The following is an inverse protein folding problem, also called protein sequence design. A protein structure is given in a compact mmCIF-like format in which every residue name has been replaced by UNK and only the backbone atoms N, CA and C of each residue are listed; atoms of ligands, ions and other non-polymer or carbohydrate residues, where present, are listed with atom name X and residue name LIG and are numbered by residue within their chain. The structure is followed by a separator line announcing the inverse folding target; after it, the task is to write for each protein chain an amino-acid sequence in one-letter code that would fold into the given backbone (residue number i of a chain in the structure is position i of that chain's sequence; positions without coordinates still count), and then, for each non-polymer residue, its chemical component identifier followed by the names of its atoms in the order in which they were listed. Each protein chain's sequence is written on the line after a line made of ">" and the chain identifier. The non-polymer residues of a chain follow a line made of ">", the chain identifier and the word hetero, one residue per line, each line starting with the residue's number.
data_IF_329985128668
#
_entry.id   IF_329985128668
#
_cell.length_a   1.000
_cell.length_b   1.000
_cell.length_c   1.000
_cell.angle_alpha   90.00
_cell.angle_beta   90.00
_cell.angle_gamma   90.00
#
_symmetry.space_group_name_H-M   'P 1'
#
loop_
_entity.id
_entity.type
_entity.pdbx_description
1 polymer ?
#
# COMPACT_ATOMS: atom_id res chain seq x y z
N UNK A 1 -1.31 8.71 9.12
CA UNK A 1 -1.52 8.51 7.70
C UNK A 1 -1.25 7.18 7.24
N UNK A 2 -1.96 5.90 6.79
CA UNK A 2 -1.21 4.65 6.50
C UNK A 2 -1.72 4.21 5.36
N UNK A 3 -0.88 3.24 4.11
CA UNK A 3 -1.26 2.83 3.16
C UNK A 3 -2.19 1.45 3.27
N UNK A 4 -3.55 1.68 2.62
CA UNK A 4 -4.00 0.54 3.10
C UNK A 4 -4.47 0.18 1.91
N UNK A 5 -4.68 -1.35 1.75
CA UNK A 5 -5.28 -2.66 0.95
C UNK A 5 -6.01 -3.86 2.10
N UNK A 6 -7.17 -3.66 1.34
CA UNK A 6 -7.63 -4.84 2.48
C UNK A 6 -8.70 -5.52 1.05
N UNK A 7 -8.20 -6.68 1.28
CA UNK A 7 -8.76 -7.50 0.54
C UNK A 7 -9.52 -9.72 1.19
N UNK A 8 -10.17 -10.20 0.13
CA UNK A 8 -11.04 -10.99 0.81
C UNK A 8 -9.89 -12.44 1.02
N UNK A 9 -9.02 -12.15 0.15
CA UNK A 9 -8.02 -13.08 0.19
C UNK A 9 -6.45 -12.74 0.04
N UNK A 10 -5.67 -13.95 1.03
CA UNK A 10 -4.24 -13.37 0.56
C UNK A 10 -3.64 -13.39 -0.45
N UNK A 11 -4.24 -14.62 -1.66
CA UNK A 11 -4.00 -14.14 -3.07
C UNK A 11 -4.75 -13.35 -4.00
N UNK A 12 -5.18 -12.28 -3.18
CA UNK A 12 -5.68 -11.08 -4.13
C UNK A 12 -4.33 -10.25 -3.98
N UNK A 13 -3.55 -10.00 -3.05
CA UNK A 13 -2.60 -9.14 -2.83
C UNK A 13 -1.93 -8.53 -3.98
N UNK A 14 -1.54 -8.88 -5.06
CA UNK A 14 -0.70 -9.02 -6.48
C UNK A 14 -0.81 -7.60 -6.35
N UNK A 15 -1.94 -7.07 -7.41
CA UNK A 15 -2.65 -5.82 -7.70
C UNK A 15 -2.16 -4.82 -6.83
N UNK A 16 -2.71 -5.02 -5.71
CA UNK A 16 -2.16 -4.04 -4.31
C UNK A 16 -0.64 -3.84 -4.59
N UNK A 17 0.51 -4.42 -4.34
CA UNK A 17 1.52 -4.34 -4.09
C UNK A 17 2.21 -3.52 -5.51
N UNK A 18 1.34 -4.25 -6.51
CA UNK A 18 2.05 -3.68 -8.10
C UNK A 18 1.75 -2.25 -8.12
N UNK A 19 0.28 -2.15 -7.87
CA UNK A 19 0.11 -0.35 -7.61
C UNK A 19 1.32 0.87 -7.29
N UNK A 20 1.50 -0.03 -5.79
CA UNK A 20 2.43 0.24 -4.50
C UNK A 20 3.71 0.73 -5.13
N UNK A 21 3.75 -0.45 -5.87
CA UNK A 21 5.72 -0.37 -6.24
C UNK A 21 5.84 0.09 -7.06
N UNK A 22 5.04 0.32 -8.54
CA UNK A 22 5.08 0.85 -9.87
C UNK A 22 4.90 2.57 -9.09
N UNK A 23 3.86 3.18 -8.44
CA UNK A 23 3.88 4.74 -7.83
C UNK A 23 5.33 4.65 -7.62
N UNK A 24 5.90 4.02 -6.24
CA UNK A 24 7.04 4.37 -5.56
C UNK A 24 8.47 3.93 -6.20
N UNK A 25 8.25 3.59 -7.32
CA UNK A 25 9.40 3.65 -8.74
C UNK A 25 9.30 4.48 -9.34
N UNK A 26 8.17 5.07 -9.64
CA UNK A 26 8.13 6.28 -10.50
C UNK A 26 8.82 7.63 -10.16
N UNK A 27 8.10 7.28 -8.80
CA UNK A 27 8.76 8.75 -7.43
C UNK A 27 9.81 8.87 -7.89
N UNK A 28 10.39 7.56 -7.10
CA UNK A 28 12.14 6.94 -7.41
C UNK A 28 12.93 7.79 -8.33
N UNK A 29 12.42 7.66 -9.37
CA UNK A 29 12.65 7.82 -11.18
C UNK A 29 12.67 9.30 -10.94
N UNK A 30 11.95 10.05 -9.77
CA UNK A 30 11.66 11.78 -10.47
C UNK A 30 12.92 12.05 -9.63
N UNK A 31 13.33 11.64 -8.20
CA UNK A 31 14.16 11.84 -7.28
C UNK A 31 15.28 12.14 -7.90
N UNK A 32 15.53 10.75 -7.90
CA UNK A 32 17.49 10.56 -8.76
C UNK A 32 17.50 10.37 -10.32
N UNK A 33 16.33 11.18 -10.56
CA UNK A 33 17.03 11.61 -12.28
C UNK A 33 17.27 10.14 -13.33
N UNK A 34 16.79 8.74 -13.13
CA UNK A 34 16.81 7.94 -13.84
C UNK A 34 16.57 7.85 -15.26
N UNK A 35 15.46 8.45 -15.02
CA UNK A 35 15.05 8.14 -16.31
C UNK A 35 14.03 9.57 -17.12
N UNK A 36 13.87 9.33 -18.01
CA UNK A 36 13.14 10.74 -18.91
C UNK A 36 11.03 11.17 -18.11
N UNK A 37 11.14 12.53 -18.31
CA UNK A 37 9.90 12.55 -17.75
C UNK A 37 9.26 13.42 -18.30
N UNK A 38 8.28 12.66 -19.06
CA UNK A 38 7.32 13.44 -20.03
C UNK A 38 6.22 13.81 -20.33
N UNK A 39 5.73 14.84 -20.33
CA UNK A 39 4.50 15.66 -19.89
C UNK A 39 3.87 15.58 -18.57
N UNK A 40 5.46 15.62 -17.78
CA UNK A 40 5.16 15.44 -16.08
C UNK A 40 5.04 14.39 -15.62
N UNK A 41 4.98 13.42 -16.59
CA UNK A 41 5.02 11.61 -15.92
C UNK A 41 6.12 11.02 -16.20
N UNK A 42 7.04 10.85 -14.48
CA UNK A 42 7.95 10.27 -15.05
C UNK A 42 8.24 8.43 -15.72
N UNK A 43 8.93 8.24 -16.28
CA UNK A 43 8.49 7.38 -16.82
C UNK A 43 8.57 5.64 -16.17
N UNK A 44 8.29 4.56 -16.28
CA UNK A 44 8.61 3.51 -15.35
C UNK A 44 9.96 3.17 -15.67
N UNK A 45 11.03 2.84 -14.46
CA UNK A 45 12.13 2.24 -14.54
C UNK A 45 11.56 0.57 -14.03
N UNK A 46 13.25 0.15 -14.84
CA UNK A 46 13.54 -1.25 -13.88
C UNK A 46 13.60 -1.34 -12.68
N UNK A 47 12.90 -1.87 -11.63
CA UNK A 47 13.14 -2.09 -10.26
C UNK A 47 14.85 -2.19 -10.03
N UNK A 48 15.57 -2.97 -10.87
CA UNK A 48 16.85 -3.32 -10.41
C UNK A 48 18.01 -2.18 -10.90
N UNK A 49 17.39 -0.96 -11.44
CA UNK A 49 18.00 0.67 -12.10
C UNK A 49 17.77 0.92 -10.53
N UNK A 50 17.02 0.90 -9.64
CA UNK A 50 16.80 1.42 -8.38
C UNK A 50 17.41 0.79 -7.16
N UNK A 51 18.91 1.35 -7.12
CA UNK A 51 19.38 1.24 -5.54
C UNK A 51 18.73 1.00 -4.81
N UNK A 52 18.63 -0.58 -3.98
CA UNK A 52 18.64 -0.48 -2.38
C UNK A 52 17.91 -1.94 -2.89
N UNK A 53 18.05 -2.63 -1.95
CA UNK A 53 17.80 -4.27 -2.55
C UNK A 53 16.42 -5.11 -1.72
N UNK A 54 16.12 -3.49 -0.58
CA UNK A 54 14.89 -4.04 -0.22
C UNK A 54 13.79 -3.65 0.09
N UNK A 55 13.93 -2.23 -0.56
CA UNK A 55 13.16 -1.43 -1.06
C UNK A 55 11.83 -1.87 -1.45
N UNK A 56 11.36 -2.98 -2.31
CA UNK A 56 10.38 -3.17 -3.11
C UNK A 56 10.24 -4.93 -2.64
N UNK A 57 11.09 -5.60 -1.69
CA UNK A 57 10.53 -6.91 -1.23
C UNK A 57 9.08 -6.88 -0.51
N UNK A 58 8.49 -7.82 -1.54
CA UNK A 58 6.62 -7.85 -1.59
C UNK A 58 6.82 -8.42 -0.14
N UNK A 59 6.68 -9.20 0.70
CA UNK A 59 6.70 -9.90 1.99
C UNK A 59 6.87 -8.80 3.11
N UNK A 60 8.30 -7.78 2.69
CA UNK A 60 8.26 -6.57 3.66
C UNK A 60 7.49 -5.20 3.29
N UNK A 61 6.92 -4.75 2.14
CA UNK A 61 6.11 -4.28 2.18
C UNK A 61 4.26 -4.69 2.59
N UNK A 62 4.20 -5.91 2.67
CA UNK A 62 2.91 -6.53 3.06
C UNK A 62 3.20 -6.68 4.31
N UNK A 63 4.02 -7.02 5.32
CA UNK A 63 4.12 -6.74 6.47
C UNK A 63 4.10 -5.27 7.37
N UNK A 64 4.65 -4.31 6.72
CA UNK A 64 5.05 -2.97 6.99
C UNK A 64 3.49 -2.54 6.54
N UNK A 65 3.28 -2.67 5.41
CA UNK A 65 2.07 -1.61 5.35
C UNK A 65 0.81 -2.27 5.73
N UNK A 66 -0.48 -1.67 6.05
CA UNK A 66 -1.56 -1.81 5.78
C UNK A 66 -2.53 -2.49 4.93
N UNK A 67 -1.61 -3.65 4.15
CA UNK A 67 -2.15 -4.41 3.62
C UNK A 67 -2.72 -5.93 3.88
N UNK A 68 -3.79 -6.58 3.96
CA UNK A 68 -3.99 -7.99 4.52
C UNK A 68 -5.48 -8.26 4.38
N UNK A 69 -5.69 -9.23 4.38
CA UNK A 69 -7.12 -9.40 4.82
C UNK A 69 -7.41 -8.87 6.51
N UNK A 70 -9.03 -8.72 6.57
CA UNK A 70 -9.82 -7.76 7.39
C UNK A 70 -9.18 -8.13 8.69
N UNK A 71 -8.72 -9.80 9.17
CA UNK A 71 -7.90 -10.14 10.17
C UNK A 71 -6.40 -9.74 10.63
N UNK A 72 -5.82 -9.86 9.62
CA UNK A 72 -4.44 -9.57 9.24
C UNK A 72 -4.56 -7.55 9.52
N UNK A 73 -4.84 -6.70 9.17
CA UNK A 73 -5.06 -5.59 8.79
C UNK A 73 -5.65 -5.54 10.57
N UNK A 74 -6.87 -6.22 11.15
CA UNK A 74 -7.15 -5.91 12.52
C UNK A 74 -6.09 -6.18 13.42
N UNK A 75 -5.24 -7.02 13.11
CA UNK A 75 -3.93 -7.46 14.15
C UNK A 75 -2.78 -6.51 13.94
N UNK A 76 -2.59 -5.77 12.58
CA UNK A 76 -1.89 -4.60 13.04
C UNK A 76 -2.15 -3.29 13.52
N UNK A 77 -3.92 -3.35 13.43
CA UNK A 77 -3.96 -1.92 14.08
C UNK A 77 -3.94 -2.45 15.51
N UNK A 78 -4.59 -3.34 16.31
CA UNK A 78 -4.17 -3.70 17.57
C UNK A 78 -3.13 -3.05 18.46
N UNK A 79 -1.85 -3.26 17.52
CA UNK A 79 -0.63 -2.98 18.04
C UNK A 79 -0.27 -1.52 17.91
N UNK A 80 -1.09 -1.00 17.10
CA UNK A 80 -1.22 0.49 17.00
C UNK A 80 -1.84 0.75 18.72
N UNK A 81 -3.15 0.29 18.91
CA UNK A 81 -4.02 0.67 20.13
C UNK A 81 -3.67 0.21 21.34
N UNK A 82 -2.00 -1.03 21.24
CA UNK A 82 -1.59 -1.44 22.40
C UNK A 82 -0.41 -0.31 22.95
N UNK A 83 -0.36 0.91 22.27
CA UNK A 83 0.86 1.68 22.25
C UNK A 83 -0.02 3.14 22.41
N UNK A 84 -1.62 3.20 22.28
CA UNK A 84 -2.51 4.16 22.29
C UNK A 84 -2.23 4.91 21.69
N UNK A 85 -2.83 4.31 20.11
CA UNK A 85 -3.32 5.34 19.15
C UNK A 85 -4.72 4.70 19.00
N UNK A 86 -5.58 5.75 18.99
CA UNK A 86 -6.86 5.92 19.03
C UNK A 86 -7.55 6.07 17.72
N UNK A 87 -6.40 7.01 16.56
CA UNK A 87 -7.04 7.73 15.43
C UNK A 87 -5.92 6.76 14.63
N UNK A 88 -6.96 6.44 13.43
CA UNK A 88 -6.38 5.79 11.97
C UNK A 88 -6.91 6.97 10.84
N UNK A 89 -5.96 7.10 9.97
CA UNK A 89 -6.34 7.75 8.85
C UNK A 89 -6.25 6.60 7.56
N UNK A 90 -7.29 6.35 7.04
CA UNK A 90 -6.96 5.48 5.83
C UNK A 90 -6.46 6.07 4.62
N UNK A 91 -5.38 5.74 3.90
CA UNK A 91 -4.71 6.33 3.12
C UNK A 91 -5.17 5.01 1.84
N UNK A 92 -5.82 5.74 0.87
CA UNK A 92 -6.18 4.83 -1.06
C UNK A 92 -5.24 5.43 -1.83
N UNK A 93 -4.15 6.21 -1.89
CA UNK A 93 -3.67 6.97 -2.31
C UNK A 93 -2.20 6.58 -3.01
N UNK A 94 -2.20 5.29 -3.83
CA UNK A 94 -0.70 4.34 -4.25
C UNK A 94 -0.85 3.99 -5.92
N UNK A 95 -2.38 4.95 -6.44
CA UNK A 95 -2.20 4.27 -8.23
C UNK A 95 -3.18 3.05 -8.10
N UNK A 96 -3.78 2.45 -7.20
CA UNK A 96 -4.61 1.22 -7.57
C UNK A 96 -5.91 1.78 -8.65
N UNK A 97 -6.25 1.06 -8.94
CA UNK A 97 -7.67 1.49 -9.63
C UNK A 97 -8.77 1.76 -8.99
N UNK A 98 -9.73 2.39 -9.63
CA UNK A 98 -11.21 3.12 -8.76
C UNK A 98 -12.05 1.95 -8.16
N UNK A 99 -11.69 0.68 -8.62
CA UNK A 99 -13.11 0.25 -8.15
C UNK A 99 -12.29 -0.97 -7.36
N UNK A 100 -11.16 -1.32 -6.98
CA UNK A 100 -10.67 -2.13 -6.46
C UNK A 100 -9.97 -1.24 -4.94
N UNK A 101 -9.93 -0.09 -5.24
CA UNK A 101 -9.76 0.95 -4.12
C UNK A 101 -11.52 0.95 -3.22
N UNK A 102 -12.84 1.50 -4.14
CA UNK A 102 -13.58 1.32 -3.44
C UNK A 102 -14.27 -0.13 -2.90
N UNK A 103 -13.74 -1.02 -3.19
CA UNK A 103 -14.16 -2.87 -2.83
C UNK A 103 -12.96 -2.40 -1.31
N UNK A 104 -11.69 -2.38 -1.78
CA UNK A 104 -11.05 -2.38 -0.37
C UNK A 104 -11.39 -1.61 0.73
N UNK A 105 -12.04 -0.11 0.29
CA UNK A 105 -12.48 0.29 1.68
C UNK A 105 -13.68 0.32 2.01
N UNK A 106 -14.74 -0.19 1.08
CA UNK A 106 -16.05 -0.59 1.49
C UNK A 106 -15.56 -2.14 2.50
N UNK A 107 -14.76 -2.82 2.27
CA UNK A 107 -14.60 -3.89 3.12
C UNK A 107 -13.75 -3.60 4.37
N UNK A 108 -13.08 -2.89 4.48
CA UNK A 108 -12.28 -1.96 5.78
C UNK A 108 -13.47 -1.58 6.75
N UNK A 109 -14.76 0.16 5.87
CA UNK A 109 -15.52 -0.02 6.93
C UNK A 109 -16.72 -1.46 6.87
N UNK A 110 -16.46 -2.67 6.40
CA UNK A 110 -17.68 -3.40 6.88
C UNK A 110 -17.14 -4.40 7.79
N UNK A 111 -15.69 -4.70 8.16
CA UNK A 111 -14.96 -5.96 8.93
C UNK A 111 -14.16 -5.33 9.52
N UNK A 112 -13.31 -4.10 9.58
CA UNK A 112 -11.81 -3.89 10.31
C UNK A 112 -12.79 -2.21 10.83
N UNK A 113 -13.27 -1.37 10.58
CA UNK A 113 -13.76 -0.36 11.32
C UNK A 113 -14.34 -0.94 12.05
N UNK A 114 -15.53 -0.97 12.54
CA UNK A 114 -16.14 -1.78 13.53
C UNK A 114 -15.72 -2.83 14.46
N UNK A 115 -14.64 -3.67 14.46
CA UNK A 115 -14.15 -3.96 15.30
C UNK A 115 -12.98 -3.62 15.72
N UNK A 116 -12.40 -2.16 15.30
CA UNK A 116 -11.14 -1.69 15.63
C UNK A 116 -12.14 -0.34 16.78
N UNK A 117 -12.04 -0.47 17.90
CA UNK A 117 -13.04 0.20 19.03
C UNK A 117 -11.68 0.22 20.37
#
# INVERSE_FOLDING_TARGET
>A
MRQTAVYEKASDVDPYLDAFISKTARFENLFKNIADVKEGFPEQVDLSTIVGEDRFNREALQKNLMFGTPDEVLAKLEQYQAIGVDDFIYNASYGLDRERQKSSLKLFCREVAPAFG
#
